data_IF_895144384259
#
_entry.id   IF_895144384259
#
_cell.length_a   1.000
_cell.length_b   1.000
_cell.length_c   1.000
_cell.angle_alpha   90.00
_cell.angle_beta   90.00
_cell.angle_gamma   90.00
#
_symmetry.space_group_name_H-M   'P 1'
#
loop_
_entity.id
_entity.type
_entity.pdbx_description
1 polymer ?
#
# COMPACT_ATOMS: atom_id res chain seq x y z
N UNK A 1 85.24 -34.83 -72.91
CA UNK A 1 85.44 -34.31 -71.88
C UNK A 1 83.82 -34.18 -71.77
N UNK A 2 83.15 -34.20 -72.71
CA UNK A 2 81.20 -34.07 -72.86
C UNK A 2 80.59 -35.10 -72.19
N UNK A 3 80.90 -36.23 -72.17
CA UNK A 3 80.18 -37.35 -72.05
C UNK A 3 79.79 -37.31 -70.50
N UNK A 4 80.49 -36.71 -69.26
CA UNK A 4 80.08 -36.22 -67.83
C UNK A 4 79.29 -35.70 -68.11
N UNK A 5 79.66 -34.77 -68.67
CA UNK A 5 78.45 -33.60 -68.64
C UNK A 5 77.28 -33.77 -68.87
N UNK A 6 76.51 -35.05 -70.05
CA UNK A 6 75.17 -35.34 -70.53
C UNK A 6 74.49 -36.11 -68.99
N UNK A 7 75.67 -37.06 -68.35
CA UNK A 7 75.33 -37.79 -67.43
C UNK A 7 75.27 -36.79 -66.14
N UNK A 8 75.55 -35.99 -65.93
CA UNK A 8 75.65 -34.68 -64.88
C UNK A 8 74.02 -34.46 -64.76
N UNK A 9 73.79 -33.72 -66.46
CA UNK A 9 72.75 -32.96 -66.76
C UNK A 9 70.96 -34.37 -66.27
N UNK A 10 71.50 -35.26 -66.62
CA UNK A 10 70.53 -36.53 -66.51
C UNK A 10 69.64 -36.70 -64.63
N UNK A 11 70.96 -37.02 -64.74
CA UNK A 11 71.28 -36.75 -62.77
C UNK A 11 70.37 -35.68 -61.84
N UNK A 12 70.66 -34.62 -62.29
CA UNK A 12 70.22 -33.35 -61.82
C UNK A 12 68.21 -33.09 -62.44
N UNK A 13 68.16 -34.05 -63.91
CA UNK A 13 66.44 -33.69 -63.76
C UNK A 13 66.24 -34.44 -63.28
N UNK A 14 66.65 -35.96 -62.83
CA UNK A 14 66.25 -37.21 -62.53
C UNK A 14 66.05 -36.70 -60.80
N UNK A 15 66.58 -35.84 -60.10
CA UNK A 15 66.47 -35.29 -58.69
C UNK A 15 65.77 -34.20 -58.30
N UNK A 16 65.83 -32.94 -59.76
CA UNK A 16 64.55 -32.38 -59.89
C UNK A 16 63.30 -33.23 -59.62
N UNK A 17 63.09 -34.05 -60.56
CA UNK A 17 61.66 -34.99 -60.74
C UNK A 17 61.25 -35.91 -59.42
N UNK A 18 62.91 -35.89 -58.68
CA UNK A 18 62.48 -36.49 -57.08
C UNK A 18 61.80 -35.70 -56.29
N UNK A 19 62.88 -34.61 -56.11
CA UNK A 19 62.13 -33.56 -55.19
C UNK A 19 60.97 -32.90 -55.61
N UNK A 20 60.08 -32.69 -56.94
CA UNK A 20 59.11 -32.39 -57.40
C UNK A 20 58.38 -33.57 -56.91
N UNK A 21 58.13 -34.98 -56.79
CA UNK A 21 57.35 -35.95 -56.30
C UNK A 21 57.35 -36.13 -54.95
N UNK A 22 58.86 -35.83 -54.06
CA UNK A 22 58.30 -36.14 -52.28
C UNK A 22 57.21 -34.22 -52.00
N UNK A 23 58.04 -33.04 -52.72
CA UNK A 23 56.84 -32.27 -52.47
C UNK A 23 55.65 -32.24 -52.58
N UNK A 24 54.86 -32.63 -53.94
CA UNK A 24 53.54 -33.45 -53.87
C UNK A 24 53.16 -34.04 -53.09
N UNK A 25 53.97 -35.11 -52.78
CA UNK A 25 53.45 -36.36 -51.38
C UNK A 25 53.79 -35.37 -50.17
N UNK A 26 54.37 -34.60 -49.75
CA UNK A 26 53.96 -33.71 -48.32
C UNK A 26 52.50 -33.03 -48.55
N UNK A 27 52.64 -32.02 -49.73
CA UNK A 27 51.50 -31.20 -49.84
C UNK A 27 50.04 -32.52 -49.65
N UNK A 28 49.83 -33.77 -50.43
CA UNK A 28 49.10 -34.79 -49.80
C UNK A 28 48.91 -35.51 -48.69
N UNK A 29 50.18 -35.26 -47.95
CA UNK A 29 50.03 -35.52 -46.60
C UNK A 29 49.31 -34.59 -45.93
N UNK A 30 49.84 -33.67 -46.08
CA UNK A 30 49.33 -32.18 -44.89
C UNK A 30 47.79 -31.75 -44.90
N UNK A 31 47.66 -31.74 -46.71
CA UNK A 31 45.82 -32.01 -46.94
C UNK A 31 45.34 -33.24 -46.37
N UNK A 32 45.98 -34.29 -46.45
CA UNK A 32 44.91 -35.31 -45.35
C UNK A 32 45.11 -35.32 -44.04
N UNK A 33 46.60 -35.13 -43.46
CA UNK A 33 46.63 -35.23 -41.84
C UNK A 33 46.15 -34.16 -41.15
N UNK A 34 46.79 -32.98 -41.87
CA UNK A 34 47.29 -31.08 -40.67
C UNK A 34 45.72 -30.45 -41.41
N UNK A 35 44.81 -31.02 -41.39
CA UNK A 35 44.09 -30.35 -41.58
C UNK A 35 43.31 -29.17 -39.84
N UNK A 36 42.87 -28.17 -39.76
CA UNK A 36 42.60 -27.60 -38.85
C UNK A 36 41.58 -27.95 -38.01
N UNK A 37 41.06 -28.19 -38.82
CA UNK A 37 39.65 -29.15 -38.47
C UNK A 37 40.02 -30.45 -37.27
N UNK A 38 40.75 -31.22 -37.84
CA UNK A 38 41.42 -32.47 -37.33
C UNK A 38 42.07 -32.04 -36.08
N UNK A 39 42.40 -30.82 -35.82
CA UNK A 39 43.47 -30.63 -34.78
C UNK A 39 42.42 -31.00 -33.22
N UNK A 40 43.19 -31.58 -32.32
CA UNK A 40 42.44 -32.14 -31.05
C UNK A 40 41.75 -30.50 -30.27
N UNK A 41 42.25 -29.11 -30.32
CA UNK A 41 41.93 -28.09 -29.88
C UNK A 41 40.83 -27.75 -30.73
N UNK A 42 40.13 -28.29 -31.93
CA UNK A 42 39.23 -27.23 -33.31
C UNK A 42 37.96 -27.10 -32.33
N UNK A 43 37.47 -27.79 -31.49
CA UNK A 43 36.06 -27.73 -30.56
C UNK A 43 36.33 -26.02 -29.67
N UNK A 44 37.53 -25.53 -29.26
CA UNK A 44 37.61 -24.85 -28.54
C UNK A 44 37.63 -23.47 -29.68
N UNK A 45 38.46 -24.11 -30.91
CA UNK A 45 39.33 -22.52 -32.16
C UNK A 45 38.10 -22.54 -32.77
N UNK A 46 36.87 -23.20 -32.83
CA UNK A 46 35.74 -22.98 -33.44
C UNK A 46 35.52 -21.66 -34.17
N UNK A 47 35.63 -20.88 -35.30
CA UNK A 47 34.76 -19.95 -35.51
C UNK A 47 33.36 -19.89 -35.01
N UNK A 48 32.30 -20.83 -35.52
CA UNK A 48 31.56 -21.24 -35.47
C UNK A 48 31.05 -21.39 -33.53
N UNK A 49 31.89 -21.99 -32.58
CA UNK A 49 31.77 -22.87 -31.47
C UNK A 49 30.07 -21.52 -30.86
N UNK A 50 31.06 -20.20 -30.87
CA UNK A 50 29.42 -19.71 -29.97
C UNK A 50 27.72 -19.87 -30.69
N UNK A 51 27.78 -20.57 -32.13
CA UNK A 51 26.67 -20.57 -32.66
C UNK A 51 26.08 -22.14 -32.49
N UNK A 52 27.11 -23.02 -32.30
CA UNK A 52 26.56 -24.47 -32.41
C UNK A 52 26.34 -24.68 -30.76
N UNK A 53 26.43 -23.86 -29.69
CA UNK A 53 26.45 -23.69 -28.33
C UNK A 53 25.17 -23.82 -28.01
N UNK A 54 24.73 -24.52 -27.46
CA UNK A 54 23.03 -24.67 -26.79
C UNK A 54 23.23 -23.53 -25.33
N UNK A 55 22.42 -23.14 -25.01
CA UNK A 55 22.11 -21.92 -24.03
C UNK A 55 22.20 -23.03 -22.78
N UNK A 56 21.50 -24.04 -22.77
CA UNK A 56 21.59 -24.80 -21.88
C UNK A 56 23.22 -25.50 -21.51
N UNK A 57 24.44 -25.82 -22.85
CA UNK A 57 25.02 -26.00 -22.12
C UNK A 57 26.20 -24.77 -22.04
N UNK A 58 25.70 -23.58 -21.92
CA UNK A 58 26.22 -22.24 -21.95
C UNK A 58 26.27 -21.79 -20.12
N UNK A 59 24.94 -22.54 -19.62
CA UNK A 59 24.36 -22.30 -18.26
C UNK A 59 25.57 -22.66 -17.04
N UNK A 60 26.72 -21.28 -16.77
CA UNK A 60 27.54 -21.56 -15.68
C UNK A 60 26.56 -21.12 -14.67
N UNK A 61 25.42 -21.01 -14.10
CA UNK A 61 24.61 -20.46 -13.24
C UNK A 61 24.21 -21.72 -12.31
N UNK A 62 24.52 -21.75 -11.36
CA UNK A 62 23.63 -22.70 -10.18
C UNK A 62 22.16 -22.68 -10.14
N UNK A 63 21.56 -24.00 -11.00
CA UNK A 63 20.06 -23.77 -11.19
C UNK A 63 19.59 -23.64 -9.69
N UNK A 64 18.13 -22.91 -9.77
CA UNK A 64 17.63 -22.66 -8.70
C UNK A 64 17.89 -22.20 -7.22
N UNK A 65 18.32 -20.97 -7.00
CA UNK A 65 18.68 -20.34 -5.91
C UNK A 65 17.38 -20.08 -5.11
N UNK A 66 17.20 -21.08 -3.82
CA UNK A 66 16.07 -20.87 -2.97
C UNK A 66 15.61 -19.72 -2.50
N UNK A 67 16.40 -18.38 -2.62
CA UNK A 67 15.73 -17.27 -2.50
C UNK A 67 14.81 -16.54 -4.00
N UNK A 68 14.82 -17.22 -4.74
CA UNK A 68 14.28 -16.73 -6.18
C UNK A 68 12.90 -17.33 -5.78
N UNK A 69 12.07 -16.36 -6.05
CA UNK A 69 10.50 -16.81 -5.70
C UNK A 69 9.98 -16.21 -7.37
N UNK A 70 9.70 -17.13 -8.14
CA UNK A 70 9.45 -16.77 -9.84
C UNK A 70 7.63 -16.59 -9.61
N UNK A 71 7.01 -17.14 -8.70
CA UNK A 71 5.64 -16.65 -8.30
C UNK A 71 5.37 -15.15 -7.68
N UNK A 72 6.31 -14.43 -7.57
CA UNK A 72 5.90 -12.95 -6.16
C UNK A 72 5.17 -12.54 -7.16
N UNK A 73 4.79 -12.52 -8.64
CA UNK A 73 3.99 -11.48 -9.19
C UNK A 73 2.29 -11.89 -8.95
N UNK A 74 2.72 -13.39 -8.67
CA UNK A 74 1.17 -14.22 -8.48
C UNK A 74 0.50 -13.84 -7.12
N UNK A 75 1.95 -13.70 -5.92
CA UNK A 75 1.94 -14.07 -4.83
C UNK A 75 1.25 -12.33 -4.15
N UNK A 76 1.48 -11.44 -5.17
CA UNK A 76 1.24 -9.96 -4.65
C UNK A 76 -0.27 -9.87 -5.63
N UNK A 77 -0.69 -10.28 -6.37
CA UNK A 77 -1.52 -10.25 -7.08
C UNK A 77 -2.86 -10.94 -6.21
N UNK A 78 -2.64 -12.24 -5.66
CA UNK A 78 -3.37 -12.57 -4.59
C UNK A 78 -3.65 -12.10 -3.13
N UNK A 79 -2.55 -11.21 -2.54
CA UNK A 79 -2.48 -10.42 -1.61
C UNK A 79 -3.10 -9.02 -1.90
N UNK A 80 -3.12 -8.24 -2.88
CA UNK A 80 -3.98 -7.42 -3.16
C UNK A 80 -5.57 -7.67 -3.56
N UNK A 81 -5.74 -8.59 -3.86
CA UNK A 81 -7.45 -8.90 -4.03
C UNK A 81 -7.84 -9.61 -2.66
N UNK A 82 -7.05 -10.00 -1.48
CA UNK A 82 -7.45 -10.16 -0.43
C UNK A 82 -7.55 -9.09 0.00
N UNK A 83 -7.00 -8.10 0.32
CA UNK A 83 -7.02 -6.74 0.96
C UNK A 83 -8.10 -5.93 0.43
N UNK A 84 -8.54 -6.09 -1.49
CA UNK A 84 -9.69 -5.60 -1.85
C UNK A 84 -10.88 -6.04 -1.12
N UNK A 85 -11.10 -7.28 -0.80
CA UNK A 85 -11.97 -8.17 -0.93
C UNK A 85 -12.20 -8.05 0.78
N UNK A 86 -11.57 -7.94 1.71
CA UNK A 86 -11.68 -7.34 3.04
C UNK A 86 -12.04 -5.63 3.21
N UNK A 87 -11.64 -4.82 2.21
CA UNK A 87 -12.08 -3.68 2.24
C UNK A 87 -13.51 -3.43 1.86
N UNK A 88 -13.78 -4.44 1.14
CA UNK A 88 -15.25 -4.02 0.52
C UNK A 88 -16.43 -4.95 1.47
N UNK A 89 -15.33 -5.79 2.39
CA UNK A 89 -16.19 -6.12 3.41
C UNK A 89 -16.55 -5.46 4.22
N UNK A 90 -15.43 -4.65 5.14
CA UNK A 90 -15.92 -3.76 5.97
C UNK A 90 -16.81 -2.31 5.87
N UNK A 91 -16.34 -2.37 4.46
CA UNK A 91 -17.18 -0.83 3.72
C UNK A 91 -18.87 -1.44 3.87
N UNK A 92 -19.09 -2.53 3.62
CA UNK A 92 -20.41 -3.27 3.47
C UNK A 92 -21.23 -3.11 5.08
N UNK A 93 -19.87 -3.54 5.85
CA UNK A 93 -20.60 -3.94 7.21
C UNK A 93 -21.10 -2.62 8.08
N UNK A 94 -20.28 -1.72 7.78
CA UNK A 94 -20.26 -0.11 8.22
C UNK A 94 -21.66 0.60 7.47
N UNK A 95 -21.59 0.69 6.26
CA UNK A 95 -22.84 0.82 5.69
C UNK A 95 -24.27 0.03 6.35
N UNK A 96 -24.49 -1.19 6.32
CA UNK A 96 -25.30 -1.85 6.69
C UNK A 96 -26.03 -1.31 8.35
N UNK A 97 -24.51 -1.24 9.10
CA UNK A 97 -24.58 -0.72 10.61
C UNK A 97 -25.71 0.53 10.70
N UNK A 98 -25.13 1.42 9.63
CA UNK A 98 -25.37 2.86 10.07
C UNK A 98 -27.00 3.05 9.06
N UNK A 99 -27.32 1.92 8.26
CA UNK A 99 -28.68 1.94 7.85
C UNK A 99 -29.93 1.25 9.15
N UNK A 100 -28.96 0.24 9.59
CA UNK A 100 -30.38 -0.68 11.34
C UNK A 100 -30.10 1.25 11.75
N UNK A 101 -28.79 1.70 12.44
CA UNK A 101 -29.18 2.89 13.19
C UNK A 101 -30.27 3.71 12.37
N UNK A 102 -30.39 4.03 10.99
CA UNK A 102 -31.52 5.18 10.76
C UNK A 102 -33.30 4.05 11.00
N UNK A 103 -33.19 2.77 10.85
CA UNK A 103 -34.25 1.93 10.96
C UNK A 103 -34.47 2.44 12.10
N UNK A 104 -33.60 1.92 13.07
CA UNK A 104 -33.68 2.04 14.60
C UNK A 104 -34.76 3.59 14.98
N UNK A 105 -33.87 5.03 14.74
CA UNK A 105 -34.27 6.01 14.92
C UNK A 105 -35.81 6.27 14.00
N UNK A 106 -36.20 5.77 13.20
CA UNK A 106 -36.91 5.29 12.61
C UNK A 106 -38.49 5.57 13.47
N UNK A 107 -37.79 4.07 13.82
CA UNK A 107 -38.94 3.29 14.98
C UNK A 107 -38.95 4.19 15.72
N UNK A 108 -38.36 4.64 16.28
CA UNK A 108 -37.88 5.08 17.65
C UNK A 108 -39.08 6.39 17.92
N UNK A 109 -38.85 7.13 16.48
CA UNK A 109 -39.53 8.30 16.08
C UNK A 109 -41.23 7.91 15.95
N UNK A 110 -41.43 6.84 14.84
CA UNK A 110 -42.94 6.13 14.88
C UNK A 110 -43.75 6.24 16.46
N UNK A 111 -42.79 5.16 16.88
CA UNK A 111 -43.29 4.70 18.40
C UNK A 111 -43.81 6.38 19.15
N UNK A 112 -42.97 7.14 19.06
CA UNK A 112 -43.01 8.05 20.37
C UNK A 112 -44.05 9.07 19.71
N UNK A 113 -44.26 9.02 18.26
CA UNK A 113 -45.82 9.65 17.42
C UNK A 113 -47.40 9.25 17.84
N UNK A 114 -46.97 8.08 17.80
CA UNK A 114 -48.28 6.66 18.14
C UNK A 114 -48.56 6.98 19.89
N UNK A 115 -47.41 6.91 20.64
CA UNK A 115 -47.70 7.17 22.29
C UNK A 115 -48.20 8.87 22.34
N UNK A 116 -47.63 9.99 21.62
CA UNK A 116 -48.36 11.42 21.80
C UNK A 116 -49.45 11.16 21.44
N UNK A 117 -49.94 10.59 20.26
CA UNK A 117 -51.25 10.31 19.69
C UNK A 117 -52.53 9.74 21.06
N UNK A 118 -51.87 8.55 21.54
CA UNK A 118 -52.66 8.12 22.49
C UNK A 118 -52.70 8.68 23.71
N UNK A 119 -51.56 9.18 24.64
CA UNK A 119 -52.00 10.56 25.32
C UNK A 119 -52.80 11.52 24.93
N UNK A 120 -53.08 12.39 23.73
CA UNK A 120 -53.83 13.02 23.21
C UNK A 120 -55.07 12.70 23.50
N UNK A 121 -55.61 11.15 23.15
CA UNK A 121 -57.01 10.66 22.86
C UNK A 121 -57.38 10.60 24.64
N UNK A 122 -56.39 10.02 25.45
CA UNK A 122 -56.68 9.73 26.33
C UNK A 122 -56.78 11.01 27.52
N UNK A 123 -56.71 12.40 26.95
CA UNK A 123 -56.62 13.32 27.84
C UNK A 123 -58.12 14.16 27.11
N UNK A 124 -58.47 14.38 25.92
CA UNK A 124 -59.72 14.46 25.18
C UNK A 124 -60.52 13.56 26.19
N UNK A 125 -60.78 12.47 25.80
CA UNK A 125 -61.81 11.75 26.58
C UNK A 125 -61.70 12.30 28.21
N UNK A 126 -60.58 12.22 28.90
CA UNK A 126 -61.06 12.65 30.01
C UNK A 126 -61.68 13.89 30.44
N UNK A 127 -61.14 14.87 29.50
CA UNK A 127 -61.96 16.02 29.38
C UNK A 127 -63.73 15.87 29.56
N UNK A 128 -63.99 15.41 28.07
CA UNK A 128 -65.28 14.86 27.73
C UNK A 128 -66.16 13.87 29.21
N UNK A 129 -65.27 13.43 29.82
CA UNK A 129 -66.14 12.71 31.06
C UNK A 129 -66.55 13.61 32.03
N UNK A 130 -65.26 14.30 32.56
CA UNK A 130 -65.67 15.63 33.57
C UNK A 130 -66.30 16.48 33.09
N UNK A 131 -66.45 16.48 31.88
CA UNK A 131 -67.93 18.19 31.19
C UNK A 131 -69.03 17.04 31.32
N UNK A 132 -68.89 15.50 31.16
CA UNK A 132 -69.99 14.48 31.08
C UNK A 132 -70.48 15.01 32.31
N UNK A 133 -69.77 14.27 33.34
CA UNK A 133 -69.92 14.58 35.01
C UNK A 133 -70.32 16.13 35.91
N UNK A 134 -70.19 17.14 35.50
CA UNK A 134 -69.81 18.44 35.31
C UNK A 134 -71.45 19.06 34.97
N UNK A 135 -72.03 18.28 34.21
CA UNK A 135 -73.44 18.22 33.48
C UNK A 135 -74.44 17.77 34.99
N UNK A 136 -74.16 16.46 34.79
CA UNK A 136 -74.82 15.29 35.46
C UNK A 136 -75.14 15.97 36.63
N UNK A 137 -73.82 16.43 37.65
CA UNK A 137 -73.70 17.76 38.84
C UNK A 137 -74.96 18.83 38.71
N UNK A 138 -74.87 19.25 37.80
CA UNK A 138 -75.81 21.08 37.38
C UNK A 138 -76.96 19.87 37.29
N UNK A 139 -77.27 19.17 36.59
CA UNK A 139 -78.24 18.45 36.81
C UNK A 139 -79.34 18.05 38.14
N UNK A 140 -78.70 17.21 38.86
CA UNK A 140 -78.54 16.76 40.03
C UNK A 140 -78.84 18.20 41.12
N UNK A 141 -77.64 19.29 41.25
CA UNK A 141 -78.23 20.15 41.87
C UNK A 141 -79.70 20.72 41.49
N UNK A 142 -80.19 20.87 39.88
CA UNK A 142 -81.34 21.58 39.79
C UNK A 142 -82.66 20.40 39.85
N UNK A 143 -82.25 19.48 40.31
CA UNK A 143 -83.03 18.84 40.71
C UNK A 143 -83.34 18.81 42.09
N UNK A 144 -82.08 18.98 43.09
CA UNK A 144 -81.56 18.95 44.68
C UNK A 144 -81.91 20.77 45.41
N UNK A 145 -82.02 21.63 44.17
CA UNK A 145 -81.68 23.01 44.96
C UNK A 145 -82.81 24.28 44.05
N UNK A 146 -84.30 24.16 45.02
CA UNK A 146 -84.60 25.32 44.64
C UNK A 146 -84.44 26.13 45.93
N UNK A 147 -83.29 26.90 45.65
CA UNK A 147 -83.26 27.98 46.98
C UNK A 147 -81.90 29.15 46.82
N UNK A 148 -82.12 29.87 46.18
CA UNK A 148 -81.97 31.80 46.15
C UNK A 148 -80.16 32.04 45.27
N UNK A 149 -80.65 32.72 44.39
CA UNK A 149 -79.47 34.00 44.00
C UNK A 149 -78.12 33.66 44.63
N UNK A 150 -77.44 34.77 42.94
CA UNK A 150 -77.33 35.19 41.49
C UNK A 150 -76.40 34.91 41.43
N UNK A 151 -75.94 35.40 39.33
CA UNK A 151 -75.00 35.27 38.92
C UNK A 151 -73.47 35.70 38.94
N UNK A 152 -72.57 35.13 38.22
CA UNK A 152 -72.25 35.95 36.77
C UNK A 152 -71.77 35.07 35.80
N UNK A 153 -71.36 35.91 34.46
CA UNK A 153 -70.23 35.52 33.92
C UNK A 153 -70.17 34.71 32.62
N UNK A 154 -70.48 34.66 31.27
CA UNK A 154 -70.36 34.63 30.12
C UNK A 154 -68.36 34.34 30.01
N UNK A 155 -68.54 32.99 30.00
CA UNK A 155 -66.33 33.02 29.51
C UNK A 155 -67.20 32.61 28.08
N UNK A 156 -66.23 33.63 27.74
CA UNK A 156 -65.99 33.25 25.94
C UNK A 156 -64.47 32.63 25.82
N UNK A 157 -64.51 32.02 25.20
CA UNK A 157 -63.01 31.57 24.87
C UNK A 157 -61.98 31.79 24.27
N UNK A 158 -60.94 32.10 25.17
CA UNK A 158 -59.83 32.91 24.77
C UNK A 158 -59.07 32.87 23.13
N UNK A 159 -58.95 33.75 22.80
CA UNK A 159 -57.54 34.18 21.60
C UNK A 159 -58.74 34.67 20.31
N UNK A 160 -59.91 35.14 19.98
CA UNK A 160 -60.10 35.51 18.73
C UNK A 160 -59.94 36.89 18.43
N UNK A 161 -59.49 38.17 19.31
CA UNK A 161 -59.86 39.20 19.09
C UNK A 161 -58.42 40.57 18.57
N UNK A 162 -58.17 41.32 17.63
CA UNK A 162 -56.55 41.29 16.94
C UNK A 162 -56.47 42.68 18.00
N UNK A 163 -57.23 43.15 18.68
CA UNK A 163 -57.28 44.34 19.30
C UNK A 163 -56.59 44.90 20.37
N UNK A 164 -56.93 43.73 22.02
CA UNK A 164 -56.98 44.29 22.64
C UNK A 164 -56.35 43.06 24.03
N UNK A 165 -55.08 41.95 23.21
CA UNK A 165 -54.76 40.78 24.22
C UNK A 165 -53.45 41.32 24.84
N UNK A 166 -53.90 42.48 25.73
CA UNK A 166 -53.21 42.86 26.92
C UNK A 166 -53.09 41.48 27.92
N UNK A 167 -52.88 39.95 27.23
CA UNK A 167 -52.44 38.84 28.02
C UNK A 167 -51.46 38.99 28.98
N UNK A 168 -51.44 38.86 29.97
CA UNK A 168 -50.09 38.38 31.13
C UNK A 168 -49.96 37.27 30.72
N UNK A 169 -48.26 37.38 30.11
CA UNK A 169 -47.76 36.07 29.58
C UNK A 169 -48.42 34.69 30.26
N UNK A 170 -48.70 34.06 29.86
CA UNK A 170 -48.60 32.43 30.33
C UNK A 170 -48.23 32.14 31.38
N UNK A 171 -46.80 32.25 31.32
CA UNK A 171 -46.05 32.02 32.57
C UNK A 171 -46.05 33.19 33.15
N UNK A 172 -45.65 33.06 34.59
CA UNK A 172 -45.41 34.15 35.67
C UNK A 172 -44.00 34.77 35.59
N UNK A 173 -43.83 35.79 35.07
CA UNK A 173 -42.32 36.60 35.09
C UNK A 173 -40.99 35.90 35.70
N UNK A 174 -41.64 35.44 36.53
CA UNK A 174 -40.62 34.79 37.66
C UNK A 174 -39.95 33.59 37.28
N UNK A 175 -41.09 33.05 36.75
CA UNK A 175 -40.86 31.20 35.85
C UNK A 175 -39.51 32.15 34.28
N UNK A 176 -39.83 32.65 33.92
CA UNK A 176 -38.84 33.15 32.59
C UNK A 176 -38.15 33.71 33.51
N UNK A 177 -38.00 34.42 34.23
CA UNK A 177 -36.26 34.82 34.92
C UNK A 177 -35.64 33.58 35.71
N UNK A 178 -36.35 32.68 36.11
CA UNK A 178 -36.17 31.04 36.58
C UNK A 178 -35.44 30.53 35.07
N UNK A 179 -36.29 30.33 34.26
CA UNK A 179 -35.37 29.41 33.15
C UNK A 179 -34.55 30.28 32.45
N UNK A 180 -34.64 31.48 32.29
CA UNK A 180 -33.47 32.43 31.55
C UNK A 180 -32.47 31.78 32.55
N UNK A 181 -31.85 32.19 33.75
CA UNK A 181 -30.91 31.64 34.87
C UNK A 181 -30.23 30.65 34.28
N UNK A 182 -31.34 29.66 34.33
CA UNK A 182 -31.18 27.89 34.07
C UNK A 182 -30.48 28.20 32.31
N UNK A 183 -30.79 28.82 31.34
CA UNK A 183 -29.61 28.38 30.45
C UNK A 183 -29.29 29.39 30.48
N UNK A 184 -28.29 30.05 30.70
CA UNK A 184 -26.82 30.61 31.11
C UNK A 184 -26.21 29.69 32.19
N UNK A 185 -26.94 29.12 33.08
CA UNK A 185 -25.56 27.76 33.85
C UNK A 185 -25.79 26.87 32.71
N UNK A 186 -26.73 26.53 32.04
CA UNK A 186 -26.66 25.05 31.24
C UNK A 186 -25.24 25.69 29.93
N UNK A 187 -25.52 26.92 29.31
CA UNK A 187 -24.64 27.42 28.25
C UNK A 187 -23.21 27.38 29.03
N UNK A 188 -22.96 27.90 29.60
CA UNK A 188 -21.53 27.99 30.95
C UNK A 188 -21.24 26.25 31.07
N UNK A 189 -21.90 25.54 31.72
CA UNK A 189 -21.70 24.05 31.58
C UNK A 189 -20.75 23.41 29.98
N UNK A 190 -22.01 23.90 29.38
CA UNK A 190 -21.44 22.99 28.20
C UNK A 190 -20.22 23.49 27.33
N UNK A 191 -19.91 25.12 27.90
CA UNK A 191 -19.04 25.70 27.13
C UNK A 191 -17.53 24.92 27.99
N UNK A 192 -17.72 25.35 29.59
CA UNK A 192 -16.75 24.13 29.70
C UNK A 192 -15.88 22.65 29.54
N UNK A 193 -17.42 21.93 29.17
CA UNK A 193 -17.44 20.81 29.21
C UNK A 193 -16.32 20.76 26.99
N UNK A 194 -16.72 21.96 26.58
CA UNK A 194 -16.17 21.82 25.56
C UNK A 194 -14.61 21.78 25.24
N UNK A 195 -14.43 23.17 26.24
CA UNK A 195 -12.97 23.26 26.32
C UNK A 195 -12.57 21.82 27.46
N UNK A 196 -12.75 21.18 28.06
CA UNK A 196 -11.91 20.14 28.42
C UNK A 196 -12.00 19.34 27.09
N UNK A 197 -12.67 18.96 26.41
CA UNK A 197 -12.52 18.32 25.23
C UNK A 197 -11.88 18.61 24.39
N UNK A 198 -11.76 19.60 24.28
CA UNK A 198 -10.21 20.57 23.53
C UNK A 198 -8.72 20.09 23.84
N UNK A 199 -8.90 20.29 25.25
CA UNK A 199 -7.93 20.31 26.01
C UNK A 199 -7.48 18.34 25.81
N UNK A 200 -8.60 17.64 26.11
CA UNK A 200 -7.95 16.67 26.18
C UNK A 200 -7.72 15.95 24.51
N UNK A 201 -8.67 16.57 23.18
CA UNK A 201 -7.95 16.36 21.62
C UNK A 201 -6.40 16.77 21.76
N UNK A 202 -6.42 18.34 22.25
CA UNK A 202 -4.54 18.70 22.22
C UNK A 202 -3.86 17.76 22.72
N UNK A 203 -4.11 17.10 23.80
CA UNK A 203 -3.00 16.09 24.61
C UNK A 203 -2.71 15.28 23.55
N UNK A 204 -4.26 14.69 22.85
CA UNK A 204 -3.85 13.22 22.14
C UNK A 204 -2.67 13.52 20.93
N UNK A 205 -3.26 14.81 20.21
CA UNK A 205 -2.87 15.14 19.24
C UNK A 205 -1.12 15.24 19.57
N UNK A 206 -0.69 16.08 20.57
CA UNK A 206 0.76 16.42 21.13
C UNK A 206 1.64 14.88 21.38
N UNK A 207 0.46 13.90 21.78
CA UNK A 207 1.25 12.92 22.30
C UNK A 207 1.85 12.09 20.85
N UNK A 208 0.61 11.99 19.86
CA UNK A 208 0.74 11.10 18.87
C UNK A 208 2.26 12.16 17.75
N UNK A 209 1.83 13.45 17.81
CA UNK A 209 2.58 14.05 16.88
C UNK A 209 4.16 13.67 17.42
N UNK A 210 4.49 13.93 19.07
CA UNK A 210 5.45 13.30 19.63
C UNK A 210 6.31 11.65 19.47
N UNK A 211 4.99 11.07 18.99
CA UNK A 211 5.37 9.45 19.12
C UNK A 211 6.01 9.38 17.30
N UNK A 212 5.53 9.98 16.44
CA UNK A 212 5.99 9.77 15.16
C UNK A 212 7.18 10.69 14.99
N UNK A 213 7.31 11.26 15.61
CA UNK A 213 8.67 12.18 15.58
C UNK A 213 9.77 11.14 16.51
N UNK A 214 9.60 10.54 17.40
CA UNK A 214 10.67 9.22 18.01
C UNK A 214 10.83 8.27 17.13
N UNK A 215 9.97 7.76 16.51
CA UNK A 215 10.22 6.73 15.20
C UNK A 215 10.78 7.26 14.04
N UNK A 216 10.65 8.64 13.65
CA UNK A 216 11.11 8.93 12.28
C UNK A 216 12.92 9.49 12.73
N UNK A 217 13.23 9.70 13.91
CA UNK A 217 14.27 9.65 14.45
C UNK A 217 14.96 8.47 14.63
N UNK A 218 14.65 7.36 15.11
CA UNK A 218 14.85 5.67 15.09
C UNK A 218 15.22 5.59 13.80
N UNK A 219 14.11 5.66 12.91
CA UNK A 219 14.22 5.60 11.54
C UNK A 219 15.64 6.11 10.45
N UNK A 220 15.74 7.35 10.50
CA UNK A 220 16.83 8.07 10.49
C UNK A 220 18.29 7.62 11.16
N UNK A 221 18.62 6.66 12.14
CA UNK A 221 19.80 5.94 12.67
C UNK A 221 19.87 5.08 12.36
N UNK A 222 18.70 4.13 11.88
CA UNK A 222 18.85 2.59 11.55
C UNK A 222 19.40 3.11 9.79
N UNK A 223 19.33 4.34 8.96
CA UNK A 223 19.23 4.14 7.82
C UNK A 223 20.55 5.26 7.56
N UNK A 224 21.36 5.71 8.54
CA UNK A 224 22.61 6.15 8.66
C UNK A 224 23.53 5.26 9.02
N UNK A 225 22.51 4.05 9.53
CA UNK A 225 23.97 2.81 10.03
C UNK A 225 23.91 1.72 9.03
N UNK A 226 23.05 1.91 8.10
CA UNK A 226 22.68 0.93 7.02
C UNK A 226 23.76 1.80 5.63
N UNK A 227 23.96 3.05 5.66
CA UNK A 227 24.46 3.79 4.98
C UNK A 227 25.92 3.97 5.17
N UNK A 228 26.32 3.53 6.31
CA UNK A 228 28.05 3.24 6.88
C UNK A 228 28.34 2.03 6.65
N UNK A 229 27.41 1.29 6.74
CA UNK A 229 27.57 -0.54 6.27
C UNK A 229 27.83 -0.48 4.61
N UNK A 230 26.75 0.37 3.63
CA UNK A 230 27.02 0.20 2.54
C UNK A 230 28.24 1.11 1.84
N UNK A 231 28.97 2.24 2.86
CA UNK A 231 30.01 2.74 2.09
C UNK A 231 31.46 2.30 2.48
N UNK A 232 31.20 1.51 3.71
CA UNK A 232 32.11 0.59 4.54
C UNK A 232 32.56 -0.80 2.99
N UNK A 233 31.45 -1.41 2.89
CA UNK A 233 31.67 -2.31 1.65
C UNK A 233 32.13 -2.28 0.35
N UNK A 234 31.36 -0.50 0.10
CA UNK A 234 31.72 -0.30 -1.17
C UNK A 234 33.52 0.36 -1.28
N UNK A 235 33.66 0.72 -0.58
CA UNK A 235 35.16 0.89 0.18
C UNK A 235 35.93 -0.19 -0.16
N UNK A 236 36.04 -1.11 0.50
CA UNK A 236 36.53 -2.43 0.35
C UNK A 236 36.42 -3.00 -1.26
N UNK A 237 35.21 -2.77 -1.65
CA UNK A 237 35.22 -3.10 -3.03
C UNK A 237 35.60 -2.55 -4.07
N UNK A 238 36.20 -1.43 -3.34
CA UNK A 238 37.14 -0.45 -4.60
C UNK A 238 38.20 -0.29 -4.32
N UNK A 239 38.93 -1.00 -3.22
CA UNK A 239 40.20 -1.19 -3.42
C UNK A 239 40.03 -2.54 -3.42
N UNK A 240 39.88 -3.47 -2.99
CA UNK A 240 40.20 -5.13 -3.78
C UNK A 240 40.26 -4.75 -5.53
N UNK A 241 39.31 -4.23 -6.13
CA UNK A 241 39.63 -3.63 -7.65
C UNK A 241 40.19 -3.09 -8.08
N UNK A 242 40.82 -2.61 -7.04
CA UNK A 242 42.19 -1.11 -7.50
C UNK A 242 43.32 -2.25 -7.26
N UNK A 243 43.60 -3.02 -6.46
CA UNK A 243 44.82 -3.55 -6.40
C UNK A 243 44.60 -4.87 -7.56
N UNK A 244 43.63 -5.41 -7.85
CA UNK A 244 43.21 -6.33 -8.96
C UNK A 244 43.95 -5.74 -10.36
N UNK A 245 43.36 -4.57 -10.36
CA UNK A 245 43.70 -3.67 -11.58
C UNK A 245 45.02 -3.23 -11.69
N UNK A 246 45.89 -3.17 -10.79
CA UNK A 246 47.15 -2.94 -10.53
C UNK A 246 48.43 -4.20 -10.87
N UNK A 247 47.96 -5.22 -10.50
CA UNK A 247 48.14 -6.56 -10.49
C UNK A 247 48.06 -7.16 -12.72
N UNK A 248 46.63 -6.82 -12.59
CA UNK A 248 46.18 -7.41 -13.92
C UNK A 248 47.49 -6.11 -15.33
N UNK A 249 47.62 -5.05 -15.00
CA UNK A 249 47.97 -4.23 -15.55
C UNK A 249 49.90 -4.11 -15.43
N UNK A 250 50.55 -4.86 -14.76
CA UNK A 250 51.62 -5.15 -14.22
C UNK A 250 52.05 -6.49 -15.41
N UNK A 251 52.40 -6.03 -16.77
CA UNK A 251 52.51 -7.45 -17.90
C UNK A 251 53.90 -7.90 -16.78
N UNK A 252 53.16 -9.42 -16.38
CA UNK A 252 54.54 -10.60 -16.23
C UNK A 252 55.47 -10.66 -17.57
N UNK A 253 56.63 -10.90 -17.15
CA UNK A 253 57.86 -11.30 -18.51
C UNK A 253 57.79 -13.03 -17.67
N UNK A 254 56.99 -14.00 -18.78
CA UNK A 254 57.31 -15.40 -18.11
C UNK A 254 58.98 -15.85 -18.90
N UNK A 255 58.94 -16.39 -18.57
CA UNK A 255 60.65 -17.33 -18.51
C UNK A 255 60.83 -17.71 -19.95
N UNK A 256 59.60 -17.84 -20.47
CA UNK A 256 59.27 -18.42 -22.04
C UNK A 256 59.93 -17.33 -22.86
N UNK A 257 60.01 -15.14 -22.80
CA UNK A 257 60.39 -14.94 -23.36
C UNK A 257 61.97 -14.60 -23.51
N UNK A 258 62.39 -14.67 -22.13
CA UNK A 258 63.94 -14.91 -22.11
C UNK A 258 64.80 -16.47 -22.74
N UNK A 259 63.58 -17.16 -23.36
CA UNK A 259 64.20 -18.25 -23.93
C UNK A 259 63.91 -18.03 -25.69
N UNK A 260 64.02 -16.83 -25.98
CA UNK A 260 63.71 -16.17 -27.29
C UNK A 260 64.95 -15.79 -27.82
N UNK A 261 65.81 -15.59 -26.59
CA UNK A 261 67.38 -14.71 -26.99
C UNK A 261 68.22 -15.86 -27.15
N UNK A 262 68.88 -15.40 -27.62
CA UNK A 262 70.42 -16.45 -27.79
C UNK A 262 69.84 -17.87 -28.40
N UNK A 263 68.99 -18.33 -29.14
CA UNK A 263 68.33 -19.72 -30.22
C UNK A 263 69.50 -19.76 -31.02
N UNK A 264 70.04 -19.28 -31.43
CA UNK A 264 70.72 -19.40 -32.59
C UNK A 264 72.65 -19.21 -32.67
N UNK A 265 73.66 -19.84 -32.83
CA UNK A 265 74.98 -19.50 -32.66
C UNK A 265 75.12 -19.02 -34.26
N UNK A 266 75.84 -18.29 -34.12
CA UNK A 266 76.16 -16.94 -34.91
C UNK A 266 77.51 -17.82 -35.81
#
# INVERSE_FOLDING_TARGET
MIHNSKEACVRHDNQVKQRQAIEKANISYHQQHQQPSSQREYDLNDPERLKKTEPADAQMMIPGLVGEDQECEGRQQRQREQFREWFIQQQSERAAERDREKLEGRTSLQLQTAEMKTRKALAIATEEFNLAKVKEKGQRAQLEGANDEPAPSLVGFPGLCPGSDRRAPPESLQQVIQFQKYQIEEKRRMALEKKQEEERYNRFRLDSARTLLLMERQQARLDKQLRRHLDSTNFKLAQTQREQSVFRTRGQIDDAFFSKFNTCSR
#
